data_IF_599093197174
#
_entry.id   IF_599093197174
#
_cell.length_a   1.000
_cell.length_b   1.000
_cell.length_c   1.000
_cell.angle_alpha   90.00
_cell.angle_beta   90.00
_cell.angle_gamma   90.00
#
_symmetry.space_group_name_H-M   'P 1'
#
loop_
_entity.id
_entity.type
_entity.pdbx_description
1 polymer ?
#
# COMPACT_ATOMS: atom_id res chain seq x y z
N UNK A 1 28.94 49.34 10.12
CA UNK A 1 27.96 48.16 10.76
C UNK A 1 28.25 47.22 9.57
N UNK A 2 29.54 46.01 9.62
CA UNK A 2 28.86 44.94 9.12
C UNK A 2 28.48 44.00 10.09
N UNK A 3 27.25 43.14 9.65
CA UNK A 3 26.33 42.15 10.24
C UNK A 3 27.32 40.98 10.05
N UNK A 4 27.98 40.33 10.30
CA UNK A 4 28.48 39.43 11.04
C UNK A 4 27.58 38.00 10.05
N UNK A 5 27.66 37.25 9.13
CA UNK A 5 26.57 36.21 8.75
C UNK A 5 27.15 35.05 9.54
N UNK A 6 26.09 35.18 10.84
CA UNK A 6 25.86 33.52 11.33
C UNK A 6 26.24 32.21 10.81
N UNK A 7 27.71 31.71 11.04
CA UNK A 7 28.00 30.83 10.37
C UNK A 7 26.97 29.41 10.35
N UNK A 8 26.11 28.76 9.40
CA UNK A 8 25.73 27.70 9.80
C UNK A 8 26.71 26.26 10.39
N UNK A 9 25.88 26.32 11.83
CA UNK A 9 26.59 25.21 12.39
C UNK A 9 25.94 23.71 12.39
N UNK A 10 24.88 23.48 11.77
CA UNK A 10 24.89 21.72 10.99
C UNK A 10 26.01 21.41 11.05
N UNK A 11 26.43 20.20 11.90
CA UNK A 11 27.71 19.44 11.16
C UNK A 11 26.82 17.79 11.52
N UNK A 12 27.35 16.99 10.18
CA UNK A 12 26.96 15.35 10.33
C UNK A 12 27.89 14.97 11.57
N UNK A 13 27.33 13.68 12.02
CA UNK A 13 28.21 12.82 13.04
C UNK A 13 29.18 12.00 12.18
N UNK A 14 30.30 12.17 12.66
CA UNK A 14 31.78 11.88 11.86
C UNK A 14 31.42 10.22 12.20
N UNK A 15 30.37 9.62 13.25
CA UNK A 15 30.43 8.07 13.26
C UNK A 15 29.44 7.63 12.62
N UNK A 16 28.40 8.31 12.31
CA UNK A 16 27.62 7.96 11.25
C UNK A 16 28.03 8.01 9.49
N UNK A 17 29.01 9.00 9.64
CA UNK A 17 30.06 8.97 8.47
C UNK A 17 30.54 7.85 8.04
N UNK A 18 31.59 7.29 8.91
CA UNK A 18 31.98 5.84 8.84
C UNK A 18 31.64 5.12 8.99
N UNK A 19 29.89 4.73 9.79
CA UNK A 19 29.38 3.98 9.79
C UNK A 19 28.74 3.22 8.31
N UNK A 20 28.21 4.62 7.49
CA UNK A 20 27.52 4.39 6.12
C UNK A 20 28.60 4.39 5.08
N UNK A 21 29.86 3.93 5.55
CA UNK A 21 31.27 4.13 4.15
C UNK A 21 30.74 3.07 3.60
N UNK A 22 30.58 1.68 3.68
CA UNK A 22 29.50 0.56 3.17
C UNK A 22 28.36 0.58 2.67
N UNK A 23 27.91 0.60 1.83
CA UNK A 23 26.87 0.33 1.29
C UNK A 23 26.52 -0.42 0.29
N UNK A 24 25.18 -1.40 0.41
CA UNK A 24 24.52 -2.27 -0.95
C UNK A 24 24.82 -1.44 -2.12
N UNK A 25 24.21 -0.37 -2.31
CA UNK A 25 24.05 0.31 -3.49
C UNK A 25 25.73 0.47 -3.74
N UNK A 26 26.96 0.43 -2.76
CA UNK A 26 28.04 1.02 -3.54
C UNK A 26 28.61 -0.14 -4.02
N UNK A 27 28.34 -1.49 -3.05
CA UNK A 27 29.23 -3.08 -3.43
C UNK A 27 28.30 -3.34 -4.45
N UNK A 28 27.33 -3.40 -4.69
CA UNK A 28 26.56 -3.72 -6.23
C UNK A 28 27.20 -3.09 -7.19
N UNK A 29 27.52 -1.34 -7.57
CA UNK A 29 27.81 -1.00 -8.17
C UNK A 29 29.15 -1.17 -8.44
N UNK A 30 29.99 -1.39 -7.66
CA UNK A 30 31.47 -2.14 -7.72
C UNK A 30 31.63 -3.39 -8.48
N UNK A 31 30.50 -3.97 -7.87
CA UNK A 31 30.51 -5.60 -9.05
C UNK A 31 30.30 -5.59 -10.50
N UNK A 32 29.30 -4.11 -10.19
CA UNK A 32 28.89 -4.25 -12.01
C UNK A 32 30.01 -3.62 -12.91
N UNK A 33 30.94 -2.62 -12.27
CA UNK A 33 31.59 -1.72 -13.02
C UNK A 33 33.02 -3.09 -13.26
N UNK A 34 33.23 -4.09 -12.48
CA UNK A 34 34.35 -4.83 -12.87
C UNK A 34 33.56 -6.39 -13.62
N UNK A 35 32.43 -6.17 -14.50
CA UNK A 35 31.67 -7.21 -15.28
C UNK A 35 32.47 -7.06 -16.39
N UNK A 36 33.32 -8.27 -17.56
CA UNK A 36 33.45 -8.18 -18.92
C UNK A 36 32.75 -7.79 -19.63
N UNK A 37 33.08 -6.66 -20.64
CA UNK A 37 32.25 -6.10 -21.27
C UNK A 37 32.08 -7.51 -22.90
N UNK A 38 32.90 -7.92 -22.85
CA UNK A 38 32.90 -9.11 -24.00
C UNK A 38 32.03 -10.72 -23.75
N UNK A 39 31.38 -10.58 -22.22
CA UNK A 39 30.92 -11.02 -21.72
C UNK A 39 28.78 -10.57 -21.86
N UNK A 40 28.72 -11.48 -22.92
CA UNK A 40 27.28 -11.44 -23.82
C UNK A 40 25.96 -11.94 -22.58
N UNK A 41 26.84 -12.92 -21.43
CA UNK A 41 25.85 -13.51 -20.80
C UNK A 41 24.87 -12.32 -19.79
N UNK A 42 23.40 -12.56 -20.09
CA UNK A 42 22.78 -11.50 -18.98
C UNK A 42 22.91 -11.20 -17.82
N UNK A 43 23.14 -10.19 -17.20
CA UNK A 43 23.64 -10.05 -15.78
C UNK A 43 22.16 -10.07 -15.09
N UNK A 44 22.61 -11.49 -14.29
CA UNK A 44 20.96 -11.33 -12.85
C UNK A 44 21.63 -9.70 -12.04
N UNK A 45 19.56 -9.04 -12.25
CA UNK A 45 19.81 -7.40 -11.16
C UNK A 45 19.76 -8.36 -10.01
N UNK A 46 21.12 -7.30 -9.04
CA UNK A 46 21.44 -7.95 -7.85
C UNK A 46 20.95 -6.52 -6.77
N UNK A 47 20.06 -6.58 -6.00
CA UNK A 47 19.58 -5.90 -5.10
C UNK A 47 18.81 -4.73 -5.53
N UNK A 48 17.75 -4.95 -6.32
CA UNK A 48 16.08 -4.74 -6.92
C UNK A 48 15.53 -4.55 -5.47
N UNK A 49 14.97 -3.34 -4.86
CA UNK A 49 14.26 -3.34 -3.74
C UNK A 49 12.66 -3.44 -4.57
N UNK A 50 12.53 -2.89 -4.96
CA UNK A 50 11.19 -2.30 -6.33
C UNK A 50 10.93 -4.14 -6.76
N UNK A 51 9.46 -4.67 -6.38
CA UNK A 51 9.52 -6.00 -7.09
C UNK A 51 8.66 -5.55 -8.45
N UNK A 52 8.15 -4.34 -8.85
CA UNK A 52 7.46 -4.44 -10.03
C UNK A 52 8.18 -4.26 -11.30
N UNK A 53 9.71 -4.25 -11.26
CA UNK A 53 10.27 -3.94 -12.40
C UNK A 53 10.54 -5.24 -13.18
N UNK A 54 9.95 -6.43 -12.51
CA UNK A 54 9.93 -7.96 -12.79
C UNK A 54 8.14 -8.30 -13.49
N UNK A 55 8.34 -8.90 -14.77
CA UNK A 55 7.15 -9.18 -15.34
C UNK A 55 6.67 -9.87 -14.66
N UNK A 56 7.27 -10.70 -13.68
CA UNK A 56 6.44 -11.87 -13.12
C UNK A 56 5.46 -11.43 -11.93
N UNK A 57 6.01 -10.08 -11.28
CA UNK A 57 4.85 -9.43 -9.73
C UNK A 57 4.07 -8.27 -10.55
N UNK A 58 3.38 -9.26 -10.76
CA UNK A 58 1.93 -8.02 -11.40
C UNK A 58 0.70 -7.66 -9.80
N UNK A 59 0.59 -6.84 -9.51
CA UNK A 59 -0.56 -6.45 -9.27
C UNK A 59 -2.00 -8.02 -9.07
N UNK A 60 -2.63 -8.24 -8.45
CA UNK A 60 -3.63 -8.99 -8.37
C UNK A 60 -4.88 -7.80 -9.36
N UNK A 61 -5.76 -8.40 -10.06
CA UNK A 61 -6.99 -8.03 -10.48
C UNK A 61 -7.81 -8.06 -9.67
N UNK A 62 -8.19 -8.11 -8.42
CA UNK A 62 -8.98 -7.74 -7.38
C UNK A 62 -8.73 -6.08 -6.96
N UNK A 63 -7.45 -5.90 -6.96
CA UNK A 63 -7.02 -4.64 -6.27
C UNK A 63 -6.95 -3.97 -7.30
N UNK A 64 -6.81 -4.24 -9.26
CA UNK A 64 -7.25 -3.39 -9.84
C UNK A 64 -8.66 -2.73 -10.41
N UNK A 65 -9.57 -4.29 -9.91
CA UNK A 65 -11.09 -3.91 -9.86
C UNK A 65 -11.65 -3.03 -8.57
N UNK A 66 -10.69 -3.12 -7.86
CA UNK A 66 -11.28 -2.40 -6.36
C UNK A 66 -10.46 -0.86 -6.22
N UNK A 67 -9.65 -0.28 -6.99
CA UNK A 67 -9.25 1.27 -7.52
C UNK A 67 -10.14 1.65 -8.25
N UNK A 68 -10.53 0.71 -9.94
CA UNK A 68 -11.47 1.52 -10.60
C UNK A 68 -13.17 1.78 -9.93
N UNK A 69 -13.65 0.66 -8.98
CA UNK A 69 -14.05 1.07 -8.42
C UNK A 69 -14.77 2.53 -7.59
N UNK A 70 -13.46 2.35 -6.40
CA UNK A 70 -13.63 3.58 -6.09
C UNK A 70 -13.17 4.69 -6.68
N UNK A 71 -12.86 4.95 -7.54
CA UNK A 71 -12.75 5.88 -8.33
C UNK A 71 -13.89 6.23 -9.17
N UNK A 72 -14.96 5.06 -9.84
CA UNK A 72 -16.44 4.91 -10.25
C UNK A 72 -17.09 5.71 -9.48
N UNK A 73 -16.86 5.78 -7.83
CA UNK A 73 -17.93 5.66 -6.49
C UNK A 73 -17.80 7.33 -6.44
N UNK A 74 -16.83 8.08 -6.78
CA UNK A 74 -16.73 9.53 -6.02
C UNK A 74 -16.51 9.88 -4.61
N UNK A 75 -16.60 8.44 -3.99
CA UNK A 75 -16.67 8.69 -2.74
C UNK A 75 -15.15 9.15 -1.91
N UNK A 76 -14.19 8.73 -2.52
CA UNK A 76 -13.02 8.97 -1.78
C UNK A 76 -12.25 10.58 -2.68
N UNK A 77 -12.62 10.65 -2.67
CA UNK A 77 -11.79 11.79 -3.68
C UNK A 77 -11.38 12.71 -2.49
N UNK A 78 -11.72 13.19 -1.46
CA UNK A 78 -11.55 13.94 -0.33
C UNK A 78 -10.55 13.22 0.58
N UNK A 79 -9.46 14.27 1.39
CA UNK A 79 -9.08 14.01 2.48
C UNK A 79 -9.37 13.10 3.70
N UNK A 80 -8.58 12.02 3.83
CA UNK A 80 -8.71 10.96 4.36
C UNK A 80 -8.58 11.80 5.84
N UNK A 81 -8.77 10.94 6.82
CA UNK A 81 -8.21 11.15 8.34
C UNK A 81 -7.17 10.93 8.84
N UNK A 82 -6.27 11.28 9.78
CA UNK A 82 -4.79 11.16 9.48
C UNK A 82 -4.31 9.61 9.49
N UNK A 83 -5.41 8.81 10.35
CA UNK A 83 -5.69 7.46 10.88
C UNK A 83 -6.05 6.46 9.51
N UNK A 84 -6.45 7.08 8.04
CA UNK A 84 -6.77 7.02 6.85
C UNK A 84 -8.58 6.31 7.02
N UNK A 85 -9.12 6.06 6.29
CA UNK A 85 -10.43 5.60 6.31
C UNK A 85 -10.81 4.36 6.98
N UNK A 86 -12.10 4.37 8.38
CA UNK A 86 -12.33 3.42 8.72
C UNK A 86 -12.55 2.13 8.17
N UNK A 87 -13.08 1.72 7.06
CA UNK A 87 -13.49 0.44 6.32
C UNK A 87 -12.04 -0.06 5.68
N UNK A 88 -11.34 0.54 5.26
CA UNK A 88 -9.25 0.07 5.45
C UNK A 88 -8.76 -0.41 6.82
N UNK A 89 -9.06 0.39 7.89
CA UNK A 89 -8.64 -0.01 9.07
C UNK A 89 -9.60 -1.20 9.62
N UNK A 90 -10.77 -2.15 9.40
CA UNK A 90 -11.15 -2.73 9.74
C UNK A 90 -10.71 -3.96 8.96
N UNK A 91 -11.05 -3.98 7.91
CA UNK A 91 -10.33 -4.79 6.74
C UNK A 91 -9.16 -5.36 7.11
N UNK A 92 -7.88 -4.97 7.59
CA UNK A 92 -6.28 -5.16 8.28
C UNK A 92 -6.52 -5.61 9.22
N UNK A 93 -7.48 -6.16 10.16
CA UNK A 93 -7.70 -6.21 11.56
C UNK A 93 -8.18 -7.74 11.90
N UNK A 94 -8.49 -8.53 10.44
CA UNK A 94 -8.97 -10.21 10.94
C UNK A 94 -7.86 -10.45 10.02
N UNK A 95 -6.42 -11.93 10.57
CA UNK A 95 -6.08 -11.87 10.22
C UNK A 95 -6.15 -13.84 9.58
N UNK A 96 -7.69 -14.19 9.86
CA UNK A 96 -8.55 -15.41 9.68
C UNK A 96 -9.34 -15.46 7.72
N UNK A 97 -9.22 -14.31 7.59
CA UNK A 97 -10.33 -14.43 6.28
C UNK A 97 -9.19 -14.33 4.82
N UNK A 98 -8.34 -15.25 5.08
CA UNK A 98 -7.38 -15.77 3.44
C UNK A 98 -7.19 -17.48 3.29
N UNK A 99 -8.45 -18.02 4.06
CA UNK A 99 -8.79 -19.65 3.67
C UNK A 99 -9.94 -20.19 3.77
N UNK A 100 -10.89 -18.80 2.90
CA UNK A 100 -12.28 -19.53 2.25
C UNK A 100 -12.53 -18.45 1.24
N UNK A 101 -12.56 -19.36 0.10
CA UNK A 101 -13.36 -18.51 -0.84
C UNK A 101 -14.17 -18.95 -1.07
N UNK A 102 -14.87 -18.54 -2.04
CA UNK A 102 -16.54 -18.78 -2.58
C UNK A 102 -17.89 -17.86 -1.88
N UNK A 103 -17.60 -17.13 -0.57
CA UNK A 103 -18.83 -16.17 0.07
C UNK A 103 -18.99 -15.34 -0.22
N UNK A 104 -18.58 -14.48 -0.88
CA UNK A 104 -18.47 -12.93 -1.00
C UNK A 104 -19.57 -12.68 -2.21
N UNK A 105 -19.61 -13.66 -2.75
CA UNK A 105 -20.97 -13.40 -3.88
C UNK A 105 -22.09 -13.30 -3.53
N UNK A 106 -22.69 -13.89 -2.63
CA UNK A 106 -23.90 -14.17 -1.76
C UNK A 106 -24.38 -12.86 -0.93
N UNK A 107 -23.60 -11.77 -0.40
CA UNK A 107 -23.86 -10.53 0.63
C UNK A 107 -24.17 -9.56 -0.54
N UNK A 108 -24.21 -9.68 -1.47
CA UNK A 108 -24.72 -8.32 -2.45
C UNK A 108 -26.06 -9.12 -3.64
N UNK A 109 -26.48 -10.16 -3.83
CA UNK A 109 -27.19 -10.53 -4.19
C UNK A 109 -28.65 -10.85 -3.39
N UNK A 110 -28.47 -10.66 -2.12
CA UNK A 110 -29.95 -10.64 -1.14
C UNK A 110 -30.74 -9.38 -0.54
N UNK A 111 -29.34 -8.05 -1.28
CA UNK A 111 -30.32 -7.02 -0.99
C UNK A 111 -30.45 -5.88 -1.69
N UNK A 112 -31.00 -6.78 -3.30
CA UNK A 112 -31.86 -5.90 -4.35
C UNK A 112 -32.94 -6.56 -4.64
N UNK A 113 -33.29 -7.41 -3.98
CA UNK A 113 -34.76 -8.45 -4.89
C UNK A 113 -36.09 -7.96 -3.96
N UNK A 114 -36.12 -7.46 -3.20
CA UNK A 114 -37.19 -7.22 -2.04
C UNK A 114 -37.74 -5.89 -2.22
N UNK A 115 -37.97 -4.92 -3.18
CA UNK A 115 -38.61 -3.86 -3.24
C UNK A 115 -39.81 -3.84 -3.24
N UNK A 116 -41.03 -4.37 -2.86
CA UNK A 116 -42.75 -3.75 -2.54
C UNK A 116 -43.30 -4.18 -1.52
N UNK A 117 -43.57 -2.82 -0.85
CA UNK A 117 -44.98 -2.62 -0.69
C UNK A 117 -45.63 -3.71 0.65
N UNK A 118 -45.94 -3.09 1.88
CA UNK A 118 -47.05 -3.14 2.01
C UNK A 118 -47.41 -4.47 3.65
N UNK A 119 -48.16 -3.69 4.87
CA UNK A 119 -49.02 -3.55 5.79
C UNK A 119 -48.92 -5.02 7.15
N UNK A 120 -48.92 -4.55 7.87
CA UNK A 120 -49.59 -4.91 8.92
C UNK A 120 -48.39 -5.10 10.06
N UNK A 121 -48.59 -4.06 11.43
CA UNK A 121 -49.35 -4.67 12.72
C UNK A 121 -48.49 -5.43 13.60
N UNK A 122 -48.31 -5.32 14.43
CA UNK A 122 -48.63 -4.73 16.13
C UNK A 122 -47.66 -4.27 16.90
N UNK A 123 -48.14 -3.71 17.65
CA UNK A 123 -48.05 -2.65 18.69
C UNK A 123 -47.94 -3.82 20.11
N UNK A 124 -46.53 -4.01 20.84
CA UNK A 124 -46.52 -4.44 21.97
C UNK A 124 -45.77 -3.68 23.06
N UNK A 125 -46.61 -3.01 23.70
CA UNK A 125 -45.91 -2.35 25.17
C UNK A 125 -45.90 -3.64 26.13
N UNK A 126 -45.20 -3.64 26.95
CA UNK A 126 -44.97 -3.53 28.40
C UNK A 126 -43.80 -3.68 28.94
N UNK A 127 -42.85 -2.22 29.52
CA UNK A 127 -43.24 -2.41 31.15
C UNK A 127 -42.12 -2.52 32.25
N UNK A 128 -41.18 -2.10 32.73
CA UNK A 128 -42.57 -1.52 33.67
C UNK A 128 -41.42 0.16 34.07
#
# INVERSE_FOLDING_TARGET
>A
MERGSKKWCFRGNEELHAASAITIRGVRNMLMQNLDEADKRPTVPLGHGDPSVFPSFHTTHIAEDAIVNALRSAKFNCYAPTVGIPPARRSKRNPSVSRLGSDLVWAKAHWLHTGLGRVSGFMHFYDP
#
